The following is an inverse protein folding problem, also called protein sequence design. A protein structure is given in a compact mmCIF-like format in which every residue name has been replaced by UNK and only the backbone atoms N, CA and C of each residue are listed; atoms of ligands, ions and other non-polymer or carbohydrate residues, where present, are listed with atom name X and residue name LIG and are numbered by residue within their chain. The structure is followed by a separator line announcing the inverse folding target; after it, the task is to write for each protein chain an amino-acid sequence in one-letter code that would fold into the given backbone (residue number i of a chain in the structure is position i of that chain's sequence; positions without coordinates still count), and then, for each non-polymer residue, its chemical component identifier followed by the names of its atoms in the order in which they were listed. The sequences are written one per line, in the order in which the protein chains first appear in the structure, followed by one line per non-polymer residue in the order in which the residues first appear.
data_IF_585633392443
#
_entry.id   IF_585633392443
#
_cell.length_a   1.000
_cell.length_b   1.000
_cell.length_c   1.000
_cell.angle_alpha   90.00
_cell.angle_beta   90.00
_cell.angle_gamma   90.00
#
_symmetry.space_group_name_H-M   'P 1'
#
loop_
_entity.id
_entity.type
_entity.pdbx_description
1 polymer ?
#
# COMPACT_ATOMS: atom_id res chain seq x y z
N UNK A 1 -5.35 6.39 6.83
CA UNK A 1 -5.71 5.62 5.93
C UNK A 1 -6.23 4.53 5.85
N UNK A 2 -7.74 3.97 5.90
CA UNK A 2 -8.06 2.84 6.11
C UNK A 2 -7.50 1.67 5.05
N UNK A 3 -7.01 1.90 3.68
CA UNK A 3 -6.73 1.30 2.92
C UNK A 3 -4.98 0.94 3.40
N UNK A 4 -4.36 1.54 4.01
CA UNK A 4 -3.20 0.88 4.48
C UNK A 4 -3.61 -0.49 5.26
N UNK A 5 -4.24 -0.33 6.47
CA UNK A 5 -4.73 -1.33 7.35
C UNK A 5 -5.95 -2.64 6.83
N UNK A 6 -6.40 -2.24 5.57
CA UNK A 6 -6.97 -3.29 4.73
C UNK A 6 -6.38 -4.13 3.81
N UNK A 7 -4.95 -3.52 3.07
CA UNK A 7 -3.73 -4.36 2.90
C UNK A 7 -3.00 -5.18 3.76
N UNK A 8 -2.33 -4.92 4.85
CA UNK A 8 -2.49 -5.00 5.85
C UNK A 8 -2.25 -6.27 6.39
N UNK A 9 -3.93 -6.45 6.72
CA UNK A 9 -5.07 -7.52 6.87
C UNK A 9 -4.94 -8.41 6.08
N UNK A 10 -4.49 -8.24 4.72
CA UNK A 10 -4.17 -9.02 3.51
C UNK A 10 -2.79 -9.54 3.33
N UNK A 11 -2.10 -9.59 4.17
CA UNK A 11 -0.90 -9.63 4.14
C UNK A 11 0.30 -8.79 3.11
N UNK A 12 -0.36 -7.56 2.68
CA UNK A 12 0.27 -6.77 2.01
C UNK A 12 0.91 -5.93 3.09
N UNK A 13 2.17 -5.13 3.51
CA UNK A 13 2.70 -3.93 4.35
C UNK A 13 3.02 -2.93 3.47
N UNK A 14 1.74 -2.40 3.47
CA UNK A 14 2.13 -1.68 2.44
C UNK A 14 1.84 0.08 3.50
N UNK A 15 3.24 1.18 3.87
CA UNK A 15 3.04 1.95 4.59
C UNK A 15 1.71 3.16 4.30
N UNK A 16 1.70 3.99 5.02
CA UNK A 16 0.67 5.15 4.61
C UNK A 16 1.62 6.41 5.50
N UNK A 17 1.89 7.36 4.81
CA UNK A 17 1.88 8.71 5.05
C UNK A 17 0.93 9.53 5.05
N UNK A 18 0.79 10.29 6.14
CA UNK A 18 -0.14 11.16 6.30
C UNK A 18 0.37 12.64 7.08
N UNK A 19 -0.30 13.30 7.06
CA UNK A 19 -0.40 14.51 8.21
C UNK A 19 0.00 14.15 9.47
N UNK A 20 0.76 14.99 10.04
CA UNK A 20 1.56 16.08 9.87
C UNK A 20 2.82 15.93 9.08
N UNK A 21 3.08 14.28 8.56
CA UNK A 21 4.50 14.09 8.01
C UNK A 21 4.41 14.36 6.35
N UNK A 22 3.52 14.75 5.88
CA UNK A 22 2.87 15.39 4.53
C UNK A 22 1.90 16.69 4.58
N UNK A 23 1.71 17.40 3.38
CA UNK A 23 0.55 18.49 3.61
C UNK A 23 -0.79 17.68 3.53
N UNK A 24 -1.78 18.26 4.38
CA UNK A 24 -3.34 17.75 4.52
C UNK A 24 -3.92 17.70 3.00
N UNK A 25 -4.20 16.34 2.26
CA UNK A 25 -4.71 16.18 1.31
C UNK A 25 -4.10 15.72 0.61
N UNK A 26 -2.65 15.55 0.87
CA UNK A 26 -1.75 14.75 -0.16
C UNK A 26 -1.44 13.20 0.73
N UNK A 27 -2.14 12.68 1.68
CA UNK A 27 -1.96 11.58 1.95
C UNK A 27 -1.69 10.72 1.00
N UNK A 28 -0.51 9.57 0.83
CA UNK A 28 -0.58 8.28 0.04
C UNK A 28 0.50 7.52 0.55
N UNK A 29 -0.06 6.35 0.31
CA UNK A 29 0.97 5.06 0.32
C UNK A 29 2.48 5.09 -0.09
N UNK A 30 3.21 4.44 0.35
CA UNK A 30 4.86 4.45 0.27
C UNK A 30 4.87 2.71 -0.01
N UNK A 31 4.96 2.30 -1.38
CA UNK A 31 5.36 0.92 -1.57
C UNK A 31 6.24 0.98 -1.85
N UNK A 32 7.82 0.10 -1.17
CA UNK A 32 8.77 -0.52 -1.19
C UNK A 32 8.88 -1.83 -1.70
N UNK A 33 9.77 -1.59 -2.89
CA UNK A 33 9.91 -2.57 -3.96
C UNK A 33 11.66 -3.16 -3.46
N UNK A 34 11.94 -4.33 -3.59
CA UNK A 34 12.93 -5.34 -3.51
C UNK A 34 12.76 -6.36 -4.86
N UNK A 35 14.39 -6.11 -4.99
CA UNK A 35 14.97 -7.36 -6.14
C UNK A 35 14.43 -8.45 -5.78
N UNK A 36 14.16 -9.11 -4.64
CA UNK A 36 13.84 -10.66 -4.17
C UNK A 36 12.45 -10.69 -4.16
N UNK A 37 11.17 -9.53 -4.96
CA UNK A 37 9.89 -9.59 -4.86
C UNK A 37 10.13 -10.34 -6.24
N UNK A 38 8.83 -11.61 -6.35
CA UNK A 38 8.82 -12.45 -7.53
C UNK A 38 7.86 -11.55 -8.36
N UNK A 39 7.41 -11.59 -9.35
CA UNK A 39 6.80 -11.12 -10.42
C UNK A 39 5.10 -11.98 -9.89
N UNK A 40 5.12 -12.67 -9.28
CA UNK A 40 3.49 -13.07 -8.57
C UNK A 40 3.64 -12.01 -7.52
N UNK A 41 4.13 -11.81 -6.66
CA UNK A 41 3.97 -11.24 -5.47
C UNK A 41 3.82 -9.90 -5.78
N UNK A 42 3.86 -8.99 -6.89
CA UNK A 42 3.61 -7.83 -7.48
C UNK A 42 2.20 -7.71 -8.06
N UNK A 43 1.70 -8.74 -9.07
CA UNK A 43 0.90 -8.62 -9.47
C UNK A 43 -0.76 -9.24 -8.72
N UNK A 44 -0.01 -10.31 -7.37
CA UNK A 44 -0.98 -9.80 -6.17
C UNK A 44 -1.45 -8.48 -5.58
N UNK A 45 0.24 -8.08 -5.18
CA UNK A 45 0.02 -6.45 -4.76
C UNK A 45 -0.82 -5.75 -5.36
N UNK A 46 -1.18 -5.75 -6.89
CA UNK A 46 -1.50 -4.76 -7.81
C UNK A 46 -3.02 -4.86 -7.41
N UNK A 47 -3.39 -6.53 -7.73
CA UNK A 47 -5.15 -7.11 -7.49
C UNK A 47 -5.76 -6.19 -6.14
N UNK A 48 -4.69 -6.45 -4.90
CA UNK A 48 -5.49 -5.82 -3.51
C UNK A 48 -5.58 -4.48 -3.43
N UNK A 49 -4.58 -3.76 -3.72
CA UNK A 49 -4.58 -2.41 -4.15
C UNK A 49 -5.78 -1.95 -4.56
N UNK A 50 -6.16 -2.63 -5.88
CA UNK A 50 -7.59 -2.40 -6.93
C UNK A 50 -8.67 -2.74 -5.71
N UNK A 51 -8.15 -3.89 -5.25
CA UNK A 51 -9.76 -4.36 -4.29
C UNK A 51 -9.80 -3.13 -2.77
N UNK A 52 -8.55 -2.50 -2.72
CA UNK A 52 -8.63 -1.96 -1.34
C UNK A 52 -9.24 -0.75 -1.39
N UNK A 53 -8.97 -0.32 -2.76
CA UNK A 53 -9.57 1.18 -3.19
C UNK A 53 -11.14 1.06 -3.92
N UNK A 54 -11.74 0.15 -3.57
CA UNK A 54 -13.12 -0.01 -3.78
C UNK A 54 -13.75 0.14 -2.30
#
# INVERSE_FOLDING_TARGET
LKISQKLFDQGFYVSAIRAPTVPKGTERLRITLSANHTQSQIEQLLVQIKNALQ
#
